data_IF_756866350418
#
_entry.id   IF_756866350418
#
_cell.length_a   1.000
_cell.length_b   1.000
_cell.length_c   1.000
_cell.angle_alpha   90.00
_cell.angle_beta   90.00
_cell.angle_gamma   90.00
#
_symmetry.space_group_name_H-M   'P 1'
#
loop_
_entity.id
_entity.type
_entity.pdbx_description
1 polymer ?
#
# COMPACT_ATOMS: atom_id res chain seq x y z
N UNK A 1 1.32 1.34 23.84
CA UNK A 1 0.92 1.69 22.57
C UNK A 1 1.62 1.84 21.16
N UNK A 2 0.98 1.35 19.90
CA UNK A 2 1.68 0.82 19.29
C UNK A 2 1.08 0.97 17.76
N UNK A 3 1.57 1.30 16.62
CA UNK A 3 0.18 2.15 15.72
C UNK A 3 -0.25 2.97 16.04
N UNK A 4 -1.24 3.78 14.86
CA UNK A 4 -2.17 4.74 14.61
C UNK A 4 -3.39 3.85 15.19
N UNK A 5 -4.86 4.18 15.56
CA UNK A 5 -6.18 3.99 15.41
C UNK A 5 -6.46 4.86 14.27
N UNK A 6 -6.47 5.90 13.81
CA UNK A 6 -6.97 6.61 12.47
C UNK A 6 -5.60 6.72 11.17
N UNK A 7 -6.16 5.78 10.49
CA UNK A 7 -5.69 6.02 9.41
C UNK A 7 -5.64 6.52 7.97
N UNK A 8 -7.02 6.77 8.06
CA UNK A 8 -7.87 7.62 6.95
C UNK A 8 -7.95 6.72 5.54
N UNK A 9 -7.80 5.35 6.32
CA UNK A 9 -7.72 4.49 4.96
C UNK A 9 -9.72 3.83 4.37
N UNK A 10 -9.29 3.33 3.67
CA UNK A 10 -10.93 2.64 2.85
C UNK A 10 -10.42 0.93 2.53
N UNK A 11 -11.10 0.07 2.40
CA UNK A 11 -10.44 -0.66 2.13
C UNK A 11 -11.55 -1.36 1.03
N UNK A 12 -12.44 -0.30 0.45
CA UNK A 12 -13.00 -0.50 -0.76
C UNK A 12 -13.95 -1.54 -1.06
N UNK A 13 -14.83 -2.30 -0.20
CA UNK A 13 -15.46 -2.86 0.47
C UNK A 13 -15.47 -4.25 0.84
N UNK A 14 -14.29 -4.64 1.34
CA UNK A 14 -13.58 -5.93 1.77
C UNK A 14 -12.13 -5.87 2.66
N UNK A 15 -11.87 -6.33 3.59
CA UNK A 15 -11.20 -6.40 4.36
C UNK A 15 -9.94 -7.36 3.75
N UNK A 16 -8.60 -6.74 3.61
CA UNK A 16 -7.74 -7.67 3.58
C UNK A 16 -7.87 -8.01 1.54
N UNK A 17 -6.94 -9.27 1.38
CA UNK A 17 -7.25 -9.82 -0.26
C UNK A 17 -8.75 -10.03 -0.68
N UNK A 18 -9.15 -9.58 -1.84
CA UNK A 18 -10.11 -9.92 -2.22
C UNK A 18 -9.93 -10.76 -3.49
N UNK A 19 -11.27 -12.11 -3.94
CA UNK A 19 -11.29 -12.32 -4.63
C UNK A 19 -12.16 -11.72 -5.71
N UNK A 20 -12.95 -10.57 -5.55
CA UNK A 20 -13.76 -9.99 -6.24
C UNK A 20 -13.19 -8.92 -7.01
N UNK A 21 -13.13 -9.04 -8.55
CA UNK A 21 -12.36 -8.27 -9.58
C UNK A 21 -12.74 -7.17 -9.22
N UNK A 22 -13.95 -6.44 -8.70
CA UNK A 22 -14.01 -4.84 -9.09
C UNK A 22 -13.54 -4.63 -7.75
N UNK A 23 -13.25 -4.75 -6.76
CA UNK A 23 -12.51 -4.85 -5.47
C UNK A 23 -11.02 -3.98 -6.07
N UNK A 24 -10.47 -5.34 -6.70
CA UNK A 24 -9.07 -5.32 -7.02
C UNK A 24 -8.56 -4.09 -8.29
N UNK A 25 -10.00 -4.06 -8.76
CA UNK A 25 -9.60 -2.71 -10.35
C UNK A 25 -9.81 -1.60 -9.32
N UNK A 26 -10.78 -1.48 -8.63
CA UNK A 26 -11.09 0.04 -7.62
C UNK A 26 -9.34 0.47 -7.15
N UNK A 27 -9.05 -0.33 -6.24
CA UNK A 27 -7.86 -0.77 -5.11
C UNK A 27 -6.31 0.08 -6.18
N UNK A 28 -6.31 -0.59 -7.16
CA UNK A 28 -5.72 -0.71 -8.07
C UNK A 28 -5.52 0.69 -9.02
N UNK A 29 -6.82 1.30 -9.05
CA UNK A 29 -7.11 2.71 -9.34
C UNK A 29 -6.73 3.70 -8.38
N UNK A 30 -6.66 3.38 -7.12
CA UNK A 30 -6.87 4.30 -5.83
C UNK A 30 -5.58 4.49 -6.18
N UNK A 31 -4.37 3.42 -5.68
CA UNK A 31 -3.27 3.29 -6.07
C UNK A 31 -2.48 4.59 -7.16
N UNK A 32 -2.74 4.54 -8.36
CA UNK A 32 -2.44 5.21 -9.15
C UNK A 32 -2.84 6.70 -9.03
N UNK A 33 -4.52 6.92 -8.52
CA UNK A 33 -4.94 8.62 -7.99
C UNK A 33 -3.91 8.87 -6.86
N UNK A 34 -3.37 8.13 -6.10
CA UNK A 34 -2.79 8.75 -4.74
C UNK A 34 -1.57 9.16 -5.64
N UNK A 35 -0.79 7.87 -6.14
CA UNK A 35 0.72 7.99 -7.32
C UNK A 35 0.69 9.76 -8.11
N UNK A 36 -0.57 10.01 -8.61
CA UNK A 36 -0.50 10.72 -9.21
C UNK A 36 -1.15 11.82 -8.94
N UNK A 37 -1.54 12.00 -7.53
CA UNK A 37 -1.33 13.38 -6.57
C UNK A 37 -0.26 13.24 -5.89
N UNK A 38 0.63 12.78 -5.94
CA UNK A 38 2.19 13.03 -4.99
C UNK A 38 2.82 13.53 -5.78
N UNK A 39 2.78 13.07 -7.45
CA UNK A 39 3.70 13.62 -8.18
C UNK A 39 3.44 14.75 -8.81
N UNK A 40 2.07 14.79 -9.01
CA UNK A 40 1.16 16.39 -9.85
C UNK A 40 1.36 17.65 -8.89
N UNK A 41 1.37 17.24 -7.48
CA UNK A 41 1.21 18.56 -6.59
C UNK A 41 2.45 19.10 -6.68
N UNK A 42 2.66 20.21 -6.29
CA UNK A 42 3.95 21.49 -6.53
C UNK A 42 5.08 20.82 -4.85
N UNK A 43 6.07 20.85 -5.48
CA UNK A 43 6.86 20.34 -3.88
C UNK A 43 8.06 19.31 -4.47
N UNK A 44 8.60 18.61 -3.21
CA UNK A 44 9.43 17.43 -3.31
C UNK A 44 9.18 16.40 -3.41
N UNK A 45 8.33 15.51 -3.65
CA UNK A 45 7.78 14.07 -3.74
C UNK A 45 8.41 13.42 -2.87
N UNK A 46 8.49 12.45 -1.82
CA UNK A 46 8.67 11.41 -1.26
C UNK A 46 7.77 9.90 -0.87
N UNK A 47 8.18 8.84 -2.19
CA UNK A 47 7.29 7.78 -1.59
C UNK A 47 7.97 6.86 -1.10
N UNK A 48 7.26 6.05 -0.35
CA UNK A 48 8.01 4.80 0.40
C UNK A 48 8.16 3.63 -0.12
N UNK A 49 9.06 2.78 0.15
CA UNK A 49 9.97 2.07 -0.68
C UNK A 49 8.60 0.94 -0.92
N UNK A 50 8.78 0.48 -2.18
CA UNK A 50 7.83 -0.85 -2.41
C UNK A 50 6.54 -0.24 -2.73
N UNK A 51 5.83 0.59 -2.89
CA UNK A 51 4.61 1.08 -2.83
C UNK A 51 4.46 1.47 -4.96
N UNK A 52 5.84 1.54 -5.58
CA UNK A 52 6.16 1.60 -6.95
C UNK A 52 5.34 0.35 -7.23
N UNK A 53 5.16 -1.15 -6.48
CA UNK A 53 5.28 -2.35 -7.14
C UNK A 53 4.06 -3.14 -6.23
N UNK A 54 3.16 -1.90 -5.45
CA UNK A 54 2.10 -2.42 -4.42
C UNK A 54 2.30 -3.25 -3.42
N UNK A 55 3.48 -3.12 -2.35
CA UNK A 55 3.83 -3.70 -1.00
C UNK A 55 2.77 -3.76 -0.02
N UNK A 56 2.66 -5.02 0.49
CA UNK A 56 1.66 -5.40 1.26
C UNK A 56 2.06 -5.56 3.03
N UNK A 57 2.10 -5.27 3.82
CA UNK A 57 2.72 -5.49 5.03
C UNK A 57 1.19 -6.20 6.32
N UNK A 58 0.24 -6.37 5.06
CA UNK A 58 -0.64 -7.63 5.16
C UNK A 58 -1.77 -6.78 6.58
N UNK A 59 -1.58 -5.61 6.52
CA UNK A 59 -1.99 -4.90 7.65
C UNK A 59 -2.15 -4.55 8.45
N UNK A 60 -0.82 -4.32 8.42
CA UNK A 60 0.25 -3.92 9.74
C UNK A 60 0.96 -2.84 9.73
N UNK A 61 -0.06 -1.70 10.42
CA UNK A 61 0.45 -0.52 10.01
C UNK A 61 2.07 0.15 11.37
N UNK A 62 2.59 -0.64 11.64
CA UNK A 62 3.42 -0.72 12.08
C UNK A 62 4.77 -1.82 12.97
N UNK A 63 4.94 -2.01 11.22
CA UNK A 63 6.11 -3.10 11.33
C UNK A 63 7.93 -2.91 11.77
N UNK A 64 7.73 -2.09 13.34
CA UNK A 64 8.71 -1.75 13.42
C UNK A 64 9.73 -2.27 13.97
N UNK A 65 9.53 -3.84 14.53
CA UNK A 65 9.88 -5.23 14.81
C UNK A 65 10.05 -6.16 14.27
N UNK A 66 9.50 -6.34 13.14
CA UNK A 66 9.56 -7.73 11.75
C UNK A 66 10.65 -7.01 11.20
N UNK A 67 11.58 -8.00 11.22
CA UNK A 67 12.71 -8.65 10.15
C UNK A 67 12.30 -10.03 9.65
N UNK A 68 11.13 -9.87 8.87
CA UNK A 68 10.83 -10.84 8.06
C UNK A 68 9.72 -10.30 6.96
N UNK A 69 9.16 -11.82 6.01
CA UNK A 69 8.94 -10.98 4.89
C UNK A 69 7.41 -10.01 5.39
N UNK A 70 6.78 -9.52 6.66
CA UNK A 70 6.51 -8.42 6.34
C UNK A 70 6.99 -7.19 6.15
N UNK A 71 8.15 -7.05 6.41
CA UNK A 71 8.75 -5.54 6.15
C UNK A 71 9.68 -5.56 4.84
N UNK A 72 10.15 -6.87 4.31
CA UNK A 72 11.10 -7.19 3.19
C UNK A 72 10.35 -6.56 2.00
N UNK A 73 11.16 -6.13 1.09
CA UNK A 73 10.77 -5.92 -0.33
C UNK A 73 10.49 -6.81 -0.95
N UNK A 74 9.44 -7.92 -1.39
CA UNK A 74 9.23 -9.10 -2.61
C UNK A 74 9.74 -8.45 -3.57
N UNK A 75 11.20 -8.79 -3.95
CA UNK A 75 11.56 -8.28 -5.40
C UNK A 75 11.10 -9.72 -6.48
N UNK A 76 11.33 -10.58 -6.15
CA UNK A 76 10.38 -11.91 -7.04
C UNK A 76 9.24 -11.51 -7.39
N UNK A 77 8.39 -10.76 -6.51
CA UNK A 77 6.88 -10.99 -6.84
C UNK A 77 6.76 -9.83 -8.17
N UNK A 78 7.84 -9.18 -8.69
CA UNK A 78 7.53 -8.18 -9.80
C UNK A 78 8.17 -8.87 -11.08
N UNK A 79 7.09 -9.04 -12.01
CA UNK A 79 6.74 -9.17 -12.95
C UNK A 79 7.03 -7.65 -13.87
N UNK A 80 7.82 -8.02 -15.31
CA UNK A 80 7.78 -6.99 -15.93
C UNK A 80 6.87 -6.16 -16.71
#
# INVERSE_FOLDING_TARGET
>A
NDGTNSNFSWNHGEEGPSKDPAIRQLRLRQMRNFMATLFLSQGTPMMVAGDEFGRSQKCNNNAYCQDNEISWIDWDGITP
#
